data_IF_652215692578
#
_entry.id   IF_652215692578
#
_cell.length_a   1.000
_cell.length_b   1.000
_cell.length_c   1.000
_cell.angle_alpha   90.00
_cell.angle_beta   90.00
_cell.angle_gamma   90.00
#
_symmetry.space_group_name_H-M   'P 1'
#
loop_
_entity.id
_entity.type
_entity.pdbx_description
1 polymer ?
#
# COMPACT_ATOMS: atom_id res chain seq x y z
N UNK A 1 -13.18 21.50 8.23
CA UNK A 1 -11.82 22.59 8.30
C UNK A 1 -11.80 23.35 6.93
N UNK A 2 -11.42 24.78 6.72
CA UNK A 2 -11.41 24.99 5.15
C UNK A 2 -9.77 25.08 4.55
N UNK A 3 -9.40 23.76 5.30
CA UNK A 3 -7.81 23.62 4.99
C UNK A 3 -7.71 22.68 3.39
N UNK A 4 -7.32 23.62 2.38
CA UNK A 4 -6.83 22.54 1.10
C UNK A 4 -5.44 21.11 1.82
N UNK A 5 -5.55 20.38 1.55
CA UNK A 5 -4.09 19.48 2.20
C UNK A 5 -3.68 18.59 0.68
N UNK A 6 -2.65 18.81 -0.03
CA UNK A 6 -2.31 18.05 -0.96
C UNK A 6 -1.82 16.28 -0.62
N UNK A 7 -2.69 15.39 -0.80
CA UNK A 7 -2.38 13.83 -0.35
C UNK A 7 -1.52 13.45 -1.91
N UNK A 8 0.00 12.65 -1.66
CA UNK A 8 0.69 11.56 -2.59
C UNK A 8 0.20 10.45 -1.93
N UNK A 9 0.11 9.66 -3.30
CA UNK A 9 0.14 7.94 -2.89
C UNK A 9 1.42 7.59 -4.01
N UNK A 10 2.32 6.83 -3.76
CA UNK A 10 3.47 5.92 -4.20
C UNK A 10 2.56 5.07 -5.11
N UNK A 11 3.19 5.05 -6.11
CA UNK A 11 2.91 4.00 -7.08
C UNK A 11 4.23 3.78 -7.98
N UNK A 12 5.22 2.73 -7.15
CA UNK A 12 6.27 2.56 -7.75
C UNK A 12 6.89 1.24 -7.53
N UNK A 13 7.77 0.63 -8.29
CA UNK A 13 8.62 -0.66 -8.22
C UNK A 13 9.73 -0.50 -6.71
N UNK A 14 9.94 -1.25 -5.96
CA UNK A 14 10.67 -1.63 -4.54
C UNK A 14 12.13 -1.81 -5.28
N UNK A 15 13.05 -1.52 -4.35
CA UNK A 15 14.20 -2.21 -4.81
C UNK A 15 14.52 -3.90 -4.35
N UNK A 16 14.00 -4.93 -4.50
CA UNK A 16 13.59 -5.93 -3.93
C UNK A 16 14.79 -6.72 -3.88
N UNK A 17 14.88 -6.86 -2.05
CA UNK A 17 15.74 -7.26 -1.53
C UNK A 17 17.08 -6.63 -1.44
N UNK A 18 16.70 -5.60 -1.04
CA UNK A 18 18.14 -4.33 -1.45
C UNK A 18 17.87 -3.26 0.68
N UNK A 19 17.63 -3.59 1.10
CA UNK A 19 17.12 -2.36 2.13
C UNK A 19 17.94 -1.21 2.02
N UNK A 20 19.25 -0.79 1.53
CA UNK A 20 19.79 0.33 1.36
C UNK A 20 19.09 0.97 0.28
N UNK A 21 19.44 0.17 -0.87
CA UNK A 21 18.70 0.85 -1.97
C UNK A 21 17.10 1.11 -1.60
N UNK A 22 16.61 0.43 -0.91
CA UNK A 22 15.33 0.22 -1.26
C UNK A 22 14.80 1.90 -0.06
N UNK A 23 15.64 2.21 0.99
CA UNK A 23 16.06 3.76 1.80
C UNK A 23 16.47 4.79 1.16
N UNK A 24 17.24 4.69 0.26
CA UNK A 24 17.66 5.35 -0.85
C UNK A 24 16.44 6.24 -1.84
N UNK A 25 15.88 5.11 -2.44
CA UNK A 25 15.08 5.47 -3.16
C UNK A 25 13.62 5.62 -2.68
N UNK A 26 13.89 5.25 -1.08
CA UNK A 26 12.52 6.24 -0.28
C UNK A 26 12.62 7.70 -0.27
N UNK A 27 13.63 7.91 0.00
CA UNK A 27 13.98 9.22 0.46
C UNK A 27 14.24 10.33 -0.59
N UNK A 28 14.62 9.63 -2.23
CA UNK A 28 13.93 10.43 -3.40
C UNK A 28 13.07 10.17 -3.67
N UNK A 29 11.82 9.59 -2.95
CA UNK A 29 10.67 10.14 -3.27
C UNK A 29 9.84 10.56 -2.45
N UNK A 30 10.09 10.81 -1.34
CA UNK A 30 10.05 11.40 -0.60
C UNK A 30 10.78 12.98 -0.82
N UNK A 31 11.56 13.68 -1.28
CA UNK A 31 11.89 14.74 -2.13
C UNK A 31 11.74 14.81 -3.29
N UNK A 32 11.05 14.49 -3.83
CA UNK A 32 10.06 14.39 -5.45
C UNK A 32 8.83 14.71 -4.90
N UNK A 33 8.63 14.22 -4.02
CA UNK A 33 7.05 14.48 -3.70
C UNK A 33 6.79 15.98 -2.96
N UNK A 34 7.81 16.43 -2.14
CA UNK A 34 8.18 17.44 -1.35
C UNK A 34 8.01 18.86 -2.24
N UNK A 35 9.29 18.80 -3.75
CA UNK A 35 9.02 19.55 -4.63
C UNK A 35 7.81 19.79 -5.09
N UNK A 36 7.09 18.93 -5.55
CA UNK A 36 5.43 18.90 -5.81
C UNK A 36 4.58 19.72 -4.91
N UNK A 37 5.08 20.15 -3.38
CA UNK A 37 4.36 20.14 -2.23
C UNK A 37 3.26 19.69 -2.07
N UNK A 38 3.79 18.32 -1.84
CA UNK A 38 3.00 17.26 -1.01
C UNK A 38 3.06 17.22 0.75
N UNK A 39 1.54 17.43 0.94
CA UNK A 39 1.82 17.27 2.63
C UNK A 39 1.72 15.80 3.51
N UNK A 40 0.87 15.15 2.43
CA UNK A 40 0.74 13.71 3.61
C UNK A 40 0.87 12.70 2.27
N UNK A 41 2.36 11.57 2.27
CA UNK A 41 2.32 10.84 1.39
C UNK A 41 2.54 9.80 1.87
N UNK A 42 1.70 8.62 1.20
CA UNK A 42 1.33 7.45 1.55
C UNK A 42 2.45 6.07 0.66
N UNK A 43 3.06 5.65 1.27
CA UNK A 43 3.88 4.34 0.84
C UNK A 43 3.14 3.17 0.72
N UNK A 44 3.38 2.06 0.02
CA UNK A 44 2.72 0.77 -0.91
C UNK A 44 2.86 0.11 0.77
N UNK A 45 2.29 -1.37 1.09
CA UNK A 45 2.13 -2.08 1.47
C UNK A 45 3.52 -2.63 1.75
N UNK A 46 4.76 -3.13 3.02
CA UNK A 46 5.35 -3.81 2.99
C UNK A 46 6.63 -3.09 1.77
N UNK A 47 6.85 -2.27 1.47
CA UNK A 47 7.08 -1.13 0.49
C UNK A 47 9.05 -1.10 0.85
N UNK A 48 9.32 -1.70 1.61
CA UNK A 48 11.25 -1.74 1.94
C UNK A 48 11.09 -3.63 2.45
N UNK A 49 11.66 -4.03 1.81
CA UNK A 49 12.15 -4.04 0.84
C UNK A 49 11.35 -4.59 -0.61
N UNK A 50 10.09 -4.81 -0.37
CA UNK A 50 9.03 -5.31 -1.45
C UNK A 50 8.31 -6.39 -1.16
N UNK A 51 7.26 -6.20 -1.66
CA UNK A 51 6.25 -7.45 -0.62
C UNK A 51 6.59 -8.85 -1.81
N UNK A 52 7.01 -9.88 -1.56
CA UNK A 52 7.45 -11.22 -2.23
C UNK A 52 6.86 -12.07 -2.39
N UNK A 53 6.03 -12.03 -3.95
CA UNK A 53 5.42 -12.56 -4.57
C UNK A 53 5.79 -14.36 -4.39
N UNK A 54 7.42 -14.29 -4.34
CA UNK A 54 8.08 -15.59 -4.07
C UNK A 54 7.07 -17.20 -3.44
N UNK A 55 7.14 -16.48 -2.17
CA UNK A 55 6.06 -17.00 -0.99
C UNK A 55 4.74 -17.72 -1.81
N UNK A 56 3.63 -17.03 -2.55
CA UNK A 56 2.51 -17.73 -3.50
C UNK A 56 2.90 -18.22 -4.69
N UNK A 57 3.99 -18.49 -5.34
CA UNK A 57 4.25 -19.15 -6.60
C UNK A 57 5.08 -20.00 -6.23
N UNK A 58 6.05 -19.94 -5.10
CA UNK A 58 7.29 -21.56 -5.06
C UNK A 58 6.48 -21.99 -3.99
N UNK A 59 7.10 -23.46 -4.11
CA UNK A 59 6.68 -24.61 -2.78
C UNK A 59 7.50 -23.78 -1.65
N UNK A 60 7.18 -24.05 -0.64
CA UNK A 60 7.73 -23.85 0.55
C UNK A 60 8.79 -24.51 1.55
N UNK A 61 9.14 -25.63 0.39
CA UNK A 61 10.67 -26.28 0.96
C UNK A 61 12.06 -25.45 -0.26
N UNK A 62 11.56 -25.15 -0.74
CA UNK A 62 12.11 -23.71 -2.03
C UNK A 62 12.56 -22.71 -1.13
N UNK A 63 11.32 -22.43 -0.59
CA UNK A 63 11.51 -20.66 0.06
C UNK A 63 13.14 -20.41 1.41
N UNK A 64 13.13 -21.94 2.05
CA UNK A 64 14.51 -21.12 3.15
C UNK A 64 15.43 -20.40 2.97
N UNK A 65 16.06 -20.81 2.25
CA UNK A 65 17.29 -19.95 1.50
C UNK A 65 16.72 -18.27 1.03
N UNK A 66 15.90 -18.19 0.43
CA UNK A 66 15.03 -17.28 0.27
C UNK A 66 14.78 -16.33 1.67
N UNK A 67 13.74 -16.87 2.31
CA UNK A 67 13.20 -16.09 3.45
C UNK A 67 14.44 -15.61 4.91
N UNK A 68 15.88 -16.23 4.32
CA UNK A 68 16.65 -15.73 5.30
C UNK A 68 17.33 -14.32 4.41
N UNK A 69 17.72 -14.54 3.16
CA UNK A 69 17.91 -13.05 2.56
C UNK A 69 16.62 -12.10 3.16
N UNK A 70 15.40 -12.53 2.58
CA UNK A 70 14.69 -11.60 3.07
C UNK A 70 14.50 -11.14 4.66
N UNK A 71 14.67 -11.64 5.29
CA UNK A 71 14.97 -11.38 7.15
C UNK A 71 16.31 -10.54 6.72
N UNK A 72 17.18 -10.84 5.90
CA UNK A 72 18.32 -9.99 6.40
C UNK A 72 18.32 -8.38 5.26
N UNK A 73 17.13 -8.31 4.90
CA UNK A 73 17.00 -7.00 4.06
C UNK A 73 15.54 -6.67 4.51
N UNK A 74 15.09 -7.07 5.88
CA UNK A 74 13.95 -6.39 6.64
C UNK A 74 14.34 -5.32 7.08
N UNK A 75 13.33 -4.10 7.48
CA UNK A 75 14.27 -2.93 8.29
C UNK A 75 13.93 -2.96 9.86
N UNK A 76 14.34 -2.36 10.61
CA UNK A 76 14.09 -2.70 12.09
C UNK A 76 13.64 -1.37 12.55
N UNK A 77 12.35 -1.04 13.50
CA UNK A 77 11.86 0.14 13.24
C UNK A 77 13.11 1.30 14.09
N UNK A 78 13.95 0.77 14.56
CA UNK A 78 15.14 1.38 15.50
C UNK A 78 16.37 1.90 14.92
N UNK A 79 16.06 1.45 13.69
CA UNK A 79 17.81 1.46 12.66
C UNK A 79 18.39 2.55 12.27
N UNK A 80 19.45 2.33 12.16
CA UNK A 80 19.91 3.62 10.86
C UNK A 80 19.35 4.03 9.92
N UNK A 81 18.90 3.15 8.72
CA UNK A 81 18.40 3.06 7.89
C UNK A 81 16.46 3.93 7.94
N UNK A 82 16.30 3.42 9.31
CA UNK A 82 14.56 4.57 9.40
C UNK A 82 15.00 6.03 10.04
N UNK A 83 15.93 6.07 10.88
CA UNK A 83 16.94 7.22 11.30
C UNK A 83 16.95 8.14 9.78
N UNK A 84 17.68 7.52 9.00
CA UNK A 84 17.48 8.35 7.31
C UNK A 84 16.50 9.03 6.87
N UNK A 85 15.42 7.95 6.79
CA UNK A 85 14.10 8.06 6.46
C UNK A 85 13.26 9.64 7.27
N UNK A 86 13.39 9.52 8.36
CA UNK A 86 12.99 10.40 9.35
C UNK A 86 13.98 11.46 9.07
N UNK A 87 15.07 11.51 8.84
CA UNK A 87 15.55 13.24 8.75
C UNK A 87 15.05 13.65 6.84
N UNK A 88 14.95 12.79 5.90
CA UNK A 88 14.22 12.93 5.00
C UNK A 88 13.36 13.32 5.02
N UNK A 89 12.05 13.50 5.77
CA UNK A 89 10.17 13.60 6.30
C UNK A 89 10.89 14.61 7.07
N UNK A 90 11.48 15.13 7.48
CA UNK A 90 12.07 16.19 8.79
C UNK A 90 11.76 17.49 7.77
N UNK A 91 13.70 17.52 6.73
CA UNK A 91 13.37 18.20 5.70
C UNK A 91 12.40 18.25 4.78
N UNK A 92 11.50 17.51 4.06
CA UNK A 92 10.51 17.39 3.38
C UNK A 92 9.04 17.72 3.72
N UNK A 93 9.39 18.32 5.23
CA UNK A 93 8.09 18.86 6.12
C UNK A 93 6.67 18.28 6.38
N UNK A 94 6.85 17.31 5.29
CA UNK A 94 5.48 16.33 5.03
C UNK A 94 5.19 15.19 6.57
N UNK A 95 4.02 14.78 6.64
CA UNK A 95 3.27 13.25 7.36
C UNK A 95 4.15 12.43 5.89
N UNK A 96 4.69 11.54 6.66
CA UNK A 96 4.96 10.24 5.90
C UNK A 96 4.01 8.76 6.32
N UNK A 97 3.34 8.00 5.52
CA UNK A 97 2.87 6.98 6.08
C UNK A 97 3.82 5.68 5.29
N UNK A 98 4.69 5.20 5.84
CA UNK A 98 5.78 4.47 5.08
C UNK A 98 5.35 2.94 5.86
N UNK A 99 5.06 2.19 4.83
CA UNK A 99 5.18 0.33 4.85
C UNK A 99 6.32 -0.08 4.74
N UNK A 100 6.72 -1.31 5.75
CA UNK A 100 8.13 -1.72 5.50
C UNK A 100 7.56 -3.46 5.91
N UNK A 101 8.91 -4.18 5.51
CA UNK A 101 8.35 -5.45 6.27
C UNK A 101 9.45 -5.12 7.71
N UNK A 102 8.84 -4.88 8.98
CA UNK A 102 9.64 -4.66 10.08
C UNK A 102 10.41 -6.29 10.71
N UNK A 103 11.65 -5.88 10.95
CA UNK A 103 12.54 -6.56 11.56
C UNK A 103 12.33 -6.39 12.97
N UNK A 104 11.62 -7.33 13.94
CA UNK A 104 11.76 -7.13 15.24
C UNK A 104 12.36 -8.76 16.14
N UNK A 105 13.48 -8.31 16.46
CA UNK A 105 14.56 -9.34 16.73
C UNK A 105 14.81 -10.27 15.42
N UNK A 106 14.11 -11.37 15.73
CA UNK A 106 14.03 -12.73 14.69
C UNK A 106 12.61 -13.05 14.37
N UNK A 107 11.59 -11.97 14.48
CA UNK A 107 10.47 -12.19 13.84
C UNK A 107 10.45 -10.74 12.91
N UNK A 108 9.50 -11.37 12.09
CA UNK A 108 8.96 -10.22 10.82
C UNK A 108 7.54 -9.67 11.15
N UNK A 109 6.91 -8.62 10.72
CA UNK A 109 6.26 -8.18 10.45
C UNK A 109 5.55 -7.49 9.85
N UNK A 110 4.46 -6.92 9.59
CA UNK A 110 3.86 -6.12 8.39
C UNK A 110 3.63 -4.86 8.83
N UNK A 111 4.44 -4.06 8.83
CA UNK A 111 4.80 -2.65 9.83
C UNK A 111 4.03 -1.15 9.02
N UNK A 112 3.39 -0.83 9.53
CA UNK A 112 3.44 0.80 8.48
C UNK A 112 3.48 2.07 10.24
N UNK A 113 4.80 2.67 9.36
CA UNK A 113 4.83 3.87 10.41
C UNK A 113 4.51 5.06 10.09
N UNK A 114 4.04 5.76 10.76
CA UNK A 114 4.00 7.49 10.54
C UNK A 114 4.75 8.56 11.16
N UNK A 115 5.28 9.34 9.76
CA UNK A 115 6.64 10.10 10.37
C UNK A 115 5.90 11.58 10.39
N UNK A 116 6.13 12.22 11.40
CA UNK A 116 5.48 13.44 11.44
C UNK A 116 6.68 14.58 10.66
N UNK A 117 6.14 15.38 10.52
CA UNK A 117 6.55 17.13 10.06
C UNK A 117 8.17 17.40 10.32
N UNK A 118 8.49 16.69 11.89
CA UNK A 118 9.77 16.94 12.58
C UNK A 118 10.39 15.57 12.66
N UNK A 119 10.00 14.64 11.99
CA UNK A 119 10.95 13.59 12.00
C UNK A 119 10.53 12.35 12.48
N UNK A 120 9.60 12.52 13.58
CA UNK A 120 9.34 11.48 14.47
C UNK A 120 7.92 10.70 14.20
N UNK A 121 8.36 9.40 14.40
CA UNK A 121 7.61 8.30 14.64
C UNK A 121 6.38 8.57 15.51
N UNK A 122 5.34 9.29 15.22
CA UNK A 122 4.21 9.77 16.07
C UNK A 122 2.97 8.05 16.20
N UNK A 123 3.00 7.42 14.98
CA UNK A 123 2.32 6.25 15.41
C UNK A 123 3.12 4.87 14.85
N UNK A 124 2.78 4.02 15.09
CA UNK A 124 3.35 2.40 14.93
C UNK A 124 2.13 1.67 14.66
N UNK A 125 1.99 0.68 13.52
CA UNK A 125 1.16 -0.30 13.34
C UNK A 125 1.63 -1.38 12.66
N UNK A 126 1.13 -2.89 13.22
CA UNK A 126 1.41 -4.12 12.51
C UNK A 126 -0.11 -4.43 12.25
N UNK A 127 -0.05 -4.95 10.97
CA UNK A 127 -1.20 -5.78 9.99
C UNK A 127 -1.52 -6.58 11.15
N UNK A 128 -3.27 -6.89 11.39
CA UNK A 128 -3.83 -7.20 12.43
C UNK A 128 -3.09 -8.77 12.09
N UNK A 129 -3.48 -9.25 10.66
CA UNK A 129 -3.97 -10.84 10.64
C UNK A 129 -3.22 -10.86 9.14
N UNK A 130 -1.67 -11.27 9.24
CA UNK A 130 -1.23 -11.71 7.78
C UNK A 130 -2.22 -12.53 6.84
N UNK A 131 -2.71 -12.19 5.64
CA UNK A 131 -3.44 -13.02 5.05
C UNK A 131 -2.48 -14.11 4.08
N UNK A 132 -3.60 -15.66 4.41
CA UNK A 132 -3.01 -16.85 3.47
C UNK A 132 -1.50 -17.20 4.17
N UNK A 133 -0.85 -17.12 2.55
CA UNK A 133 0.41 -17.70 2.77
C UNK A 133 1.56 -16.52 3.79
N UNK A 134 1.12 -15.54 3.67
CA UNK A 134 1.43 -14.21 4.35
C UNK A 134 1.94 -14.51 5.85
N UNK A 135 1.09 -15.50 6.30
CA UNK A 135 1.77 -16.29 7.48
C UNK A 135 2.95 -16.88 8.15
N UNK A 136 3.36 -17.57 6.81
CA UNK A 136 4.34 -18.19 6.71
C UNK A 136 5.74 -17.31 7.05
N UNK A 137 6.06 -15.94 6.64
CA UNK A 137 6.70 -15.35 6.95
C UNK A 137 6.28 -14.35 7.95
N UNK A 138 5.58 -13.42 7.94
CA UNK A 138 4.77 -12.47 9.30
C UNK A 138 4.09 -12.52 9.81
N UNK A 139 4.25 -12.45 11.39
CA UNK A 139 3.93 -12.76 12.62
C UNK A 139 2.15 -11.22 12.68
N UNK A 140 1.47 -11.62 13.43
CA UNK A 140 0.38 -11.32 13.80
C UNK A 140 0.41 -9.67 14.80
N UNK A 141 -0.15 -8.57 14.13
CA UNK A 141 -0.16 -7.51 14.68
C UNK A 141 -0.86 -7.83 16.38
N UNK A 142 -0.03 -6.59 17.41
CA UNK A 142 -0.66 -6.81 18.52
C UNK A 142 -2.38 -5.88 18.78
N UNK A 143 -2.54 -5.39 19.88
CA UNK A 143 -3.68 -5.07 20.06
C UNK A 143 -3.03 -3.53 20.25
N UNK A 144 -2.24 -2.94 20.55
CA UNK A 144 -1.37 -1.94 20.28
C UNK A 144 -2.03 -1.01 19.08
N UNK A 145 -1.85 -1.90 18.39
CA UNK A 145 -2.02 -1.80 16.85
C UNK A 145 -3.56 -1.17 16.53
N UNK A 146 -4.31 -1.74 17.50
CA UNK A 146 -5.89 -1.23 17.35
C UNK A 146 -6.39 -0.33 18.31
N UNK A 147 -5.58 0.39 19.26
CA UNK A 147 -6.15 1.28 19.90
C UNK A 147 -6.33 2.62 19.74
N UNK A 148 -5.21 3.02 18.81
CA UNK A 148 -5.28 4.13 17.83
C UNK A 148 -4.81 3.52 16.81
N UNK A 149 -5.93 3.84 15.74
CA UNK A 149 -5.70 3.67 14.29
C UNK A 149 -5.92 4.94 13.51
N UNK A 150 -5.88 6.14 13.98
CA UNK A 150 -6.21 7.22 13.30
C UNK A 150 -5.45 8.55 14.03
N UNK A 151 -4.42 9.17 13.61
CA UNK A 151 -3.76 9.80 14.01
C UNK A 151 -4.01 11.32 13.51
N UNK A 152 -3.91 12.60 14.63
CA UNK A 152 -4.32 13.78 14.67
C UNK A 152 -3.00 14.51 14.26
N UNK A 153 -2.72 14.93 13.06
CA UNK A 153 -2.16 15.45 12.62
C UNK A 153 -2.55 17.47 11.85
N UNK A 154 -0.99 18.19 12.03
CA UNK A 154 -1.86 19.43 11.54
C UNK A 154 -2.28 19.58 9.59
N UNK A 155 -2.18 18.09 9.17
CA UNK A 155 -2.83 18.19 8.03
C UNK A 155 -4.37 17.30 7.94
N UNK A 156 -4.74 17.52 9.23
CA UNK A 156 -6.02 16.65 9.30
C UNK A 156 -5.82 14.91 10.33
N UNK A 157 -6.95 14.35 10.08
CA UNK A 157 -7.22 12.79 10.73
C UNK A 157 -6.54 12.01 9.69
N UNK A 158 -5.20 10.98 9.99
CA UNK A 158 -5.01 10.75 9.07
C UNK A 158 -4.54 9.35 9.21
N UNK A 159 -5.45 7.69 8.80
CA UNK A 159 -5.65 6.95 9.13
C UNK A 159 -5.35 6.09 7.94
N UNK A 160 -4.15 4.48 8.10
CA UNK A 160 -3.68 3.24 7.27
C UNK A 160 -4.17 1.94 7.70
N UNK A 161 -4.19 1.56 6.68
CA UNK A 161 -4.50 0.19 6.46
C UNK A 161 -3.63 -0.61 5.39
N UNK A 162 -3.33 -1.86 5.38
CA UNK A 162 -2.70 -3.04 5.10
C UNK A 162 -3.56 -4.19 4.19
N UNK A 163 -3.93 -3.99 2.66
CA UNK A 163 -4.43 -4.93 1.70
C UNK A 163 -5.66 -5.38 2.28
N UNK A 164 -5.91 -6.90 2.70
CA UNK A 164 -7.00 -7.44 3.29
C UNK A 164 -7.54 -6.42 4.75
N UNK A 165 -6.78 -5.65 5.37
CA UNK A 165 -7.46 -5.09 6.27
C UNK A 165 -8.86 -4.51 6.11
N UNK A 166 -8.73 -3.84 4.84
CA UNK A 166 -9.64 -3.12 4.29
C UNK A 166 -11.23 -3.53 4.02
N UNK A 167 -10.98 -5.20 4.22
CA UNK A 167 -11.84 -6.17 4.34
C UNK A 167 -12.53 -6.58 5.53
N UNK A 168 -11.89 -6.08 6.74
CA UNK A 168 -12.26 -6.21 8.25
C UNK A 168 -12.86 -5.30 8.76
N UNK A 169 -14.35 -5.50 8.75
CA UNK A 169 -15.57 -4.34 8.74
C UNK A 169 -15.22 -3.68 10.19
N UNK A 170 -14.95 -4.15 11.30
CA UNK A 170 -14.64 -3.87 12.54
C UNK A 170 -13.28 -2.78 12.63
N UNK A 171 -12.05 -3.35 11.55
CA UNK A 171 -10.94 -2.66 11.35
C UNK A 171 -11.54 -1.06 10.53
N UNK A 172 -12.51 -1.60 10.04
CA UNK A 172 -13.07 0.23 8.99
C UNK A 172 -13.82 1.03 10.44
N UNK A 173 -14.52 0.11 10.74
CA UNK A 173 -15.43 0.76 11.69
C UNK A 173 -14.44 1.64 13.08
N UNK A 174 -13.36 0.69 12.96
CA UNK A 174 -13.16 1.54 14.48
C UNK A 174 -12.04 2.71 13.61
N UNK A 175 -11.59 3.08 12.47
CA UNK A 175 -11.26 4.16 11.72
C UNK A 175 -12.04 5.16 11.57
N UNK A 176 -13.14 5.12 11.40
CA UNK A 176 -14.55 5.77 11.33
C UNK A 176 -14.83 6.47 12.17
N UNK A 177 -15.19 5.37 13.63
CA UNK A 177 -15.31 5.93 15.34
C UNK A 177 -14.36 6.72 15.45
N UNK A 178 -12.93 6.79 15.28
CA UNK A 178 -11.61 7.99 15.44
C UNK A 178 -11.64 9.06 14.51
N UNK A 179 -12.80 9.07 13.45
CA UNK A 179 -12.99 10.49 12.82
C UNK A 179 -11.80 10.32 11.28
N UNK A 180 -11.20 9.23 10.73
CA UNK A 180 -10.07 9.50 9.62
C UNK A 180 -10.91 10.24 8.89
N UNK A 181 -10.19 11.13 8.26
CA UNK A 181 -10.54 11.78 7.17
C UNK A 181 -9.20 11.63 5.65
N UNK A 182 -8.39 11.28 5.85
CA UNK A 182 -7.58 10.90 4.87
C UNK A 182 -7.39 9.50 5.63
N UNK A 183 -7.05 8.43 4.54
CA UNK A 183 -6.85 7.37 4.71
C UNK A 183 -5.84 6.95 3.81
N UNK A 184 -4.70 6.18 3.79
CA UNK A 184 -3.81 5.69 3.28
C UNK A 184 -4.09 4.16 2.97
N UNK A 185 -4.59 4.03 2.39
CA UNK A 185 -4.07 2.43 1.66
C UNK A 185 -3.30 2.05 1.31
N UNK A 186 -2.35 0.68 2.13
CA UNK A 186 -1.42 0.25 1.32
C UNK A 186 -1.43 -0.94 0.46
N UNK A 187 -1.28 -1.07 -0.31
CA UNK A 187 -0.98 -2.23 -1.46
C UNK A 187 -0.07 -2.88 -1.83
N UNK A 188 0.07 -4.45 -1.78
CA UNK A 188 1.40 -5.31 -2.54
C UNK A 188 1.51 -4.66 -4.10
N UNK A 189 2.33 -5.43 -4.77
CA UNK A 189 2.02 -5.45 -6.39
C UNK A 189 0.80 -6.58 -6.74
N UNK A 190 -0.39 -5.95 -6.78
CA UNK A 190 -1.45 -6.12 -7.12
C UNK A 190 -1.52 -6.87 -8.79
N UNK A 191 -2.56 -7.87 -9.41
CA UNK A 191 -2.17 -8.04 -11.12
C UNK A 191 -3.55 -7.92 -11.45
N UNK A 192 -4.20 -7.80 -12.63
CA UNK A 192 -5.11 -7.90 -13.37
C UNK A 192 -5.53 -9.43 -13.44
N UNK A 193 -7.12 -10.05 -13.18
CA UNK A 193 -7.47 -10.93 -13.57
C UNK A 193 -6.93 -11.88 -14.61
N UNK A 194 -6.04 -12.47 -14.39
CA UNK A 194 -5.66 -13.83 -15.15
C UNK A 194 -6.46 -14.52 -16.00
N UNK A 195 -6.19 -15.20 -17.44
CA UNK A 195 -7.42 -15.61 -17.97
C UNK A 195 -7.36 -17.18 -17.62
N UNK A 196 -8.94 -17.63 -17.24
CA UNK A 196 -9.13 -18.30 -16.11
C UNK A 196 -8.98 -19.77 -16.73
N UNK A 197 -9.00 -19.58 -17.83
CA UNK A 197 -8.66 -21.03 -18.66
C UNK A 197 -7.30 -21.53 -18.43
N UNK A 198 -6.70 -20.57 -18.04
CA UNK A 198 -4.88 -20.91 -18.06
C UNK A 198 -4.50 -21.02 -16.76
N UNK A 199 -5.03 -19.85 -15.69
CA UNK A 199 -5.32 -20.29 -14.05
C UNK A 199 -6.17 -20.20 -13.14
N UNK A 200 -6.73 -21.03 -12.39
CA UNK A 200 -7.69 -21.15 -11.35
C UNK A 200 -7.08 -19.17 -10.27
N UNK A 201 -7.50 -18.32 -10.42
CA UNK A 201 -7.05 -17.35 -9.56
C UNK A 201 -8.40 -16.92 -8.91
N UNK A 202 -8.27 -16.23 -7.81
CA UNK A 202 -9.42 -15.72 -6.49
C UNK A 202 -9.41 -13.94 -7.37
N UNK A 203 -10.29 -14.11 -7.33
CA UNK A 203 -10.92 -12.27 -7.75
C UNK A 203 -10.31 -11.37 -6.52
N UNK A 204 -10.23 -11.69 -5.60
CA UNK A 204 -9.76 -11.05 -4.68
C UNK A 204 -8.13 -10.88 -4.10
N UNK A 205 -7.55 -11.39 -4.86
CA UNK A 205 -6.05 -11.19 -5.00
C UNK A 205 -5.93 -10.38 -6.34
N UNK A 206 -6.80 -9.45 -6.21
CA UNK A 206 -6.51 -9.11 -7.76
C UNK A 206 -6.17 -6.93 -7.56
N UNK A 207 -6.30 -6.20 -8.61
CA UNK A 207 -5.76 -5.08 -8.38
C UNK A 207 -7.47 -4.39 -8.79
N UNK A 208 -8.06 -5.35 -9.20
CA UNK A 208 -9.73 -4.63 -9.67
C UNK A 208 -10.58 -4.94 -8.29
N UNK A 209 -10.16 -5.94 -7.17
CA UNK A 209 -11.06 -5.91 -5.46
C UNK A 209 -10.47 -5.07 -5.17
N UNK A 210 -9.19 -4.78 -4.94
CA UNK A 210 -8.43 -3.99 -4.11
C UNK A 210 -8.95 -2.43 -4.39
N UNK A 211 -8.97 -2.29 -5.69
CA UNK A 211 -9.79 -1.19 -6.14
C UNK A 211 -11.17 -0.96 -5.34
N UNK A 212 -12.06 -1.43 -5.40
CA UNK A 212 -12.90 -1.80 -5.40
C UNK A 212 -13.27 -1.72 -3.71
N UNK A 213 -12.33 -2.43 -2.65
CA UNK A 213 -12.33 -2.33 -1.15
C UNK A 213 -12.14 -0.73 -1.19
N UNK A 214 -11.05 -0.35 -1.60
CA UNK A 214 -10.88 1.51 -1.40
C UNK A 214 -11.82 2.45 -1.37
N UNK A 215 -12.70 1.99 -2.95
CA UNK A 215 -13.81 2.41 -3.05
C UNK A 215 -14.76 2.88 -2.58
N UNK A 216 -15.23 1.28 -1.49
CA UNK A 216 -16.35 1.30 -0.74
C UNK A 216 -16.16 2.31 0.57
N UNK A 217 -14.35 1.82 0.86
CA UNK A 217 -14.17 2.39 1.97
C UNK A 217 -14.43 3.86 2.22
N UNK A 218 -14.18 4.77 1.02
CA UNK A 218 -14.47 5.77 0.84
C UNK A 218 -15.87 6.79 0.69
N UNK A 219 -16.56 5.47 0.54
CA UNK A 219 -18.31 5.94 0.37
C UNK A 219 -18.90 5.53 1.96
N UNK A 220 -18.50 4.39 2.40
CA UNK A 220 -18.71 4.35 3.74
C UNK A 220 -18.04 5.11 4.71
N UNK A 221 -16.80 5.57 4.92
CA UNK A 221 -16.58 6.21 6.06
C UNK A 221 -16.68 7.70 5.76
N UNK A 222 -17.32 7.97 4.27
CA UNK A 222 -17.54 9.35 4.08
C UNK A 222 -15.38 9.76 4.12
N UNK A 223 -14.77 9.07 4.27
CA UNK A 223 -13.16 10.04 3.93
C UNK A 223 -12.44 9.58 2.38
N UNK A 224 -11.31 10.46 2.22
CA UNK A 224 -10.91 10.65 1.37
C UNK A 224 -9.81 9.37 1.25
N UNK A 225 -9.67 8.69 0.19
CA UNK A 225 -8.81 7.74 0.24
C UNK A 225 -7.91 7.32 -0.87
N UNK A 226 -6.45 7.36 -0.44
CA UNK A 226 -5.56 7.53 -1.37
C UNK A 226 -4.48 6.01 -1.44
N UNK A 227 -4.41 5.86 -2.70
CA UNK A 227 -3.97 4.21 -2.91
C UNK A 227 -2.41 4.21 -3.04
N UNK A 228 -1.51 3.45 -2.28
CA UNK A 228 -0.11 3.23 -2.72
C UNK A 228 0.18 2.21 -2.88
N UNK A 229 0.10 1.31 -4.02
CA UNK A 229 0.68 -0.07 -4.46
C UNK A 229 2.09 0.21 -5.33
N UNK A 230 2.62 -1.18 -4.80
CA UNK A 230 3.83 -1.29 -5.23
C UNK A 230 3.72 -2.03 -7.11
N UNK A 231 4.83 -1.59 -7.92
CA UNK A 231 4.84 -1.62 -9.43
C UNK A 231 6.00 -2.91 -9.54
N UNK A 232 5.39 -4.01 -10.45
CA UNK A 232 6.28 -5.40 -10.80
C UNK A 232 6.89 -5.12 -12.17
N UNK A 233 8.04 -4.70 -12.67
CA UNK A 233 8.43 -4.75 -13.97
C UNK A 233 8.54 -5.69 -14.64
N UNK A 234 8.91 -6.16 -15.66
CA UNK A 234 9.42 -7.48 -16.13
C UNK A 234 10.81 -7.54 -15.99
N UNK A 235 11.61 -6.79 -15.56
CA UNK A 235 13.23 -7.11 -15.30
C UNK A 235 13.23 -8.09 -13.51
N UNK A 236 11.96 -7.64 -13.00
CA UNK A 236 11.89 -7.92 -11.81
C UNK A 236 11.25 -9.47 -11.83
N UNK A 237 10.83 -10.27 -12.54
CA UNK A 237 9.54 -11.01 -12.29
C UNK A 237 10.57 -12.63 -11.80
N UNK A 238 11.83 -12.53 -12.64
CA UNK A 238 12.36 -13.58 -11.72
C UNK A 238 13.17 -13.48 -10.83
N UNK A 239 13.42 -12.14 -10.33
CA UNK A 239 13.87 -11.61 -8.81
C UNK A 239 12.68 -12.31 -7.44
N UNK A 240 11.31 -12.15 -8.61
CA UNK A 240 10.00 -11.92 -7.58
C UNK A 240 9.14 -13.84 -7.64
N UNK A 241 9.63 -14.79 -7.89
CA UNK A 241 9.38 -16.16 -8.65
C UNK A 241 8.37 -16.38 -9.62
N UNK A 242 7.99 -14.84 -10.62
CA UNK A 242 6.97 -14.94 -11.45
C UNK A 242 7.34 -14.97 -12.70
N UNK A 243 8.64 -15.24 -13.01
CA UNK A 243 9.36 -15.53 -14.50
C UNK A 243 8.12 -17.39 -14.45
N UNK A 244 7.15 -17.12 -16.14
CA UNK A 244 6.42 -17.87 -16.56
C UNK A 244 5.16 -18.31 -16.26
N UNK A 245 5.01 -17.08 -14.98
CA UNK A 245 3.35 -17.03 -14.26
C UNK A 245 2.27 -16.84 -15.03
N UNK A 246 1.59 -17.11 -15.48
CA UNK A 246 0.33 -16.67 -16.34
C UNK A 246 -0.33 -14.92 -15.30
N UNK A 247 -0.24 -15.18 -14.73
CA UNK A 247 -0.65 -14.30 -13.64
C UNK A 247 -0.03 -12.30 -13.51
N UNK A 248 1.25 -12.49 -13.95
CA UNK A 248 2.08 -11.33 -14.40
C UNK A 248 1.94 -10.82 -15.72
N UNK A 249 0.34 -9.65 -15.80
CA UNK A 249 0.74 -9.10 -16.55
C UNK A 249 1.44 -8.03 -16.15
N UNK A 250 2.37 -7.05 -17.01
CA UNK A 250 3.01 -6.09 -16.77
C UNK A 250 2.29 -4.86 -17.79
N UNK A 251 1.76 -4.32 -16.68
CA UNK A 251 0.85 -3.17 -16.51
C UNK A 251 1.96 -2.13 -17.85
N UNK A 252 2.00 -1.88 -19.07
CA UNK A 252 2.64 -1.12 -19.89
C UNK A 252 1.13 0.18 -19.37
N UNK A 253 1.04 0.96 -18.53
CA UNK A 253 0.33 1.95 -18.05
C UNK A 253 0.87 2.96 -19.04
N UNK A 254 -0.28 3.42 -20.06
CA UNK A 254 -0.02 4.84 -20.75
C UNK A 254 0.53 5.79 -20.16
N UNK A 255 1.60 6.63 -20.14
CA UNK A 255 2.11 7.83 -19.25
C UNK A 255 0.94 8.19 -19.08
N UNK A 256 0.79 8.06 -17.50
CA UNK A 256 0.10 9.11 -16.98
C UNK A 256 0.63 10.50 -17.48
N UNK A 257 -0.07 11.40 -17.93
CA UNK A 257 -0.23 13.11 -18.66
C UNK A 257 -0.54 12.92 -16.76
N UNK A 258 0.46 13.84 -16.27
CA UNK A 258 0.65 14.67 -15.03
C UNK A 258 0.16 16.11 -14.85
N UNK A 259 -1.25 16.06 -15.26
CA UNK A 259 -1.74 17.18 -15.85
C UNK A 259 -2.95 17.16 -15.32
N UNK A 260 -3.43 16.60 -14.71
CA UNK A 260 -4.96 16.78 -13.72
C UNK A 260 -4.73 17.13 -12.03
N UNK A 261 -4.35 18.49 -12.33
CA UNK A 261 -4.28 18.93 -10.71
C UNK A 261 -5.91 18.70 -10.30
N UNK A 262 -6.00 18.04 -9.07
CA UNK A 262 -7.47 18.08 -8.31
C UNK A 262 -7.33 19.77 -7.86
N UNK A 263 -7.76 20.59 -8.25
CA UNK A 263 -7.90 22.19 -8.28
C UNK A 263 -9.54 22.50 -8.20
N UNK A 264 -10.51 21.93 -7.12
CA UNK A 264 -11.71 22.59 -7.16
C UNK A 264 -12.93 21.29 -6.80
N UNK A 265 -13.75 21.77 -5.88
CA UNK A 265 -14.89 21.56 -5.48
C UNK A 265 -15.51 20.48 -7.05
N UNK A 266 -15.20 19.24 -6.72
CA UNK A 266 -16.25 18.07 -7.65
C UNK A 266 -16.11 17.04 -6.94
N UNK A 267 -16.83 16.82 -5.65
CA UNK A 267 -17.58 15.71 -5.16
C UNK A 267 -18.98 15.55 -6.40
N UNK A 268 -18.93 13.77 -6.92
CA UNK A 268 -20.39 13.72 -7.77
C UNK A 268 -20.17 13.31 -8.98
N UNK A 269 -19.67 14.43 -9.78
CA UNK A 269 -20.06 14.30 -11.73
C UNK A 269 -19.59 12.89 -12.34
N UNK A 270 -18.49 12.45 -11.96
CA UNK A 270 -17.77 11.22 -12.78
C UNK A 270 -18.18 9.85 -12.67
N UNK A 271 -18.99 9.81 -11.52
CA UNK A 271 -19.02 8.06 -11.31
C UNK A 271 -20.34 7.44 -12.23
N UNK A 272 -20.84 7.79 -13.15
CA UNK A 272 -22.33 7.57 -13.76
C UNK A 272 -22.51 7.04 -15.26
N UNK A 273 -20.80 7.91 -15.75
CA UNK A 273 -21.59 8.39 -17.25
C UNK A 273 -20.39 7.02 -18.04
N UNK A 274 -19.44 6.22 -17.46
CA UNK A 274 -18.79 5.36 -18.02
C UNK A 274 -18.96 4.32 -17.49
N UNK A 275 -19.58 3.82 -16.55
CA UNK A 275 -20.17 2.35 -15.91
C UNK A 275 -21.38 2.40 -16.96
N UNK A 276 -22.29 3.19 -17.80
CA UNK A 276 -23.26 2.98 -18.04
C UNK A 276 -23.51 3.03 -19.70
N UNK A 277 -22.32 3.74 -20.33
CA UNK A 277 -22.16 3.29 -21.72
C UNK A 277 -21.41 1.82 -22.36
N UNK A 278 -21.14 1.22 -21.06
CA UNK A 278 -20.20 0.11 -21.38
C UNK A 278 -21.91 -1.06 -20.96
N UNK A 279 -22.63 -0.85 -20.29
CA UNK A 279 -23.95 -1.85 -20.47
C UNK A 279 -25.20 -2.05 -21.11
N UNK A 280 -24.58 -1.56 -22.22
CA UNK A 280 -26.20 -2.00 -23.05
C UNK A 280 -26.01 -3.41 -23.98
N UNK A 281 -25.19 -4.30 -23.97
CA UNK A 281 -24.68 -5.20 -24.17
C UNK A 281 -25.45 -6.50 -23.55
N UNK A 282 -26.44 -6.75 -23.46
CA UNK A 282 -26.72 -8.12 -23.39
C UNK A 282 -27.44 -8.16 -21.46
N UNK A 283 -28.11 -8.24 -21.48
CA UNK A 283 -28.79 -8.94 -19.77
C UNK A 283 -30.29 -9.67 -20.38
N UNK A 284 -29.93 -10.77 -20.53
CA UNK A 284 -31.10 -11.96 -20.50
C UNK A 284 -31.25 -12.36 -19.51
N UNK A 285 -32.55 -12.42 -18.32
CA UNK A 285 -32.76 -13.00 -17.45
C UNK A 285 -33.39 -14.23 -17.45
N UNK A 286 -32.97 -15.11 -16.93
CA UNK A 286 -33.37 -16.47 -16.89
C UNK A 286 -34.28 -16.16 -15.64
N UNK A 287 -35.78 -16.25 -15.87
CA UNK A 287 -36.67 -16.80 -14.36
C UNK A 287 -36.15 -18.37 -14.11
#
# INVERSE_FOLDING_TARGET
>A
MDQTVKVGAVQAEPVWLDLEGSVDKTISLIEKASADGVQVLGFPEVWISGYPWQMWTSPVINNGSWIHEYMANSMRRDSLQMRRNQRAVKKAGMLVVLGYSEQDRASLYMGQSFIDTDGEIIHHRRKVKPTHVERTIWGEGQAESLQVVVVDSKFGKVGALNCWEHLQPLLRYNEYSQGVQIHIASWPAEFEMPDPEKIAWLYHETGEASYRANQFMAIEGATFVAVASQVLTEKNLERNGLTGNPVTKTVRWPPLKMDRLLTGNVAWWWILNDLWARRQATCRAYR
#
